data_IF_984482993371
#
_entry.id   IF_984482993371
#
_cell.length_a   1.000
_cell.length_b   1.000
_cell.length_c   1.000
_cell.angle_alpha   90.00
_cell.angle_beta   90.00
_cell.angle_gamma   90.00
#
_symmetry.space_group_name_H-M   'P 1'
#
loop_
_entity.id
_entity.type
_entity.pdbx_description
1 polymer ?
#
# COMPACT_ATOMS: atom_id res chain seq x y z
N UNK A 1 14.23 -30.50 42.02
CA UNK A 1 13.07 -30.35 40.77
C UNK A 1 14.18 -30.53 39.90
N UNK A 2 14.35 -31.26 38.79
CA UNK A 2 15.12 -31.16 37.59
C UNK A 2 14.22 -30.58 36.31
N UNK A 3 14.93 -29.41 35.77
CA UNK A 3 13.76 -29.00 34.52
C UNK A 3 14.80 -29.88 33.47
N UNK A 4 14.48 -30.10 32.56
CA UNK A 4 14.63 -31.09 31.68
C UNK A 4 14.54 -29.93 30.03
N UNK A 5 15.53 -29.60 29.82
CA UNK A 5 16.21 -29.19 29.16
C UNK A 5 15.99 -30.35 27.27
N UNK A 6 15.10 -30.39 27.21
CA UNK A 6 15.32 -31.30 25.84
C UNK A 6 14.01 -31.09 25.17
N UNK A 7 13.49 -29.93 24.46
CA UNK A 7 12.47 -29.49 23.38
C UNK A 7 13.21 -28.39 22.72
N UNK A 8 14.40 -28.72 22.24
CA UNK A 8 14.88 -27.13 21.34
C UNK A 8 15.28 -28.39 19.90
N UNK A 9 14.25 -27.72 19.20
CA UNK A 9 14.21 -28.77 17.68
C UNK A 9 13.40 -29.16 16.79
N UNK A 10 12.36 -29.04 16.69
CA UNK A 10 11.32 -29.28 15.31
C UNK A 10 11.17 -28.07 14.64
N UNK A 11 11.88 -28.20 13.29
CA UNK A 11 11.72 -27.68 12.15
C UNK A 11 10.16 -27.19 11.86
N UNK A 12 10.33 -25.97 11.13
CA UNK A 12 9.28 -25.66 10.18
C UNK A 12 7.65 -25.45 10.60
N UNK A 13 6.82 -24.91 11.34
CA UNK A 13 5.86 -24.57 11.37
C UNK A 13 5.38 -22.59 10.80
N UNK A 14 5.38 -22.41 9.51
CA UNK A 14 4.82 -21.54 9.22
C UNK A 14 3.93 -20.70 9.90
N UNK A 15 5.00 -18.99 9.68
CA UNK A 15 4.29 -18.22 9.97
C UNK A 15 2.90 -18.12 8.94
N UNK A 16 2.11 -18.37 9.47
CA UNK A 16 0.98 -18.65 8.39
C UNK A 16 0.89 -16.91 8.42
N UNK A 17 0.95 -16.69 7.26
CA UNK A 17 0.89 -15.49 6.09
C UNK A 17 -0.56 -15.50 6.18
N UNK A 18 -1.24 -14.56 6.37
CA UNK A 18 -2.81 -14.10 5.70
C UNK A 18 -3.47 -15.03 4.85
N UNK A 19 -4.23 -15.57 5.73
CA UNK A 19 -5.14 -16.61 4.95
C UNK A 19 -5.46 -16.21 3.57
N UNK A 20 -5.03 -16.94 2.56
CA UNK A 20 -5.80 -16.09 1.06
C UNK A 20 -6.65 -15.79 1.15
N UNK A 21 -8.14 -15.87 2.02
CA UNK A 21 -9.45 -15.48 2.04
C UNK A 21 -9.73 -14.19 3.00
N UNK A 22 -8.68 -14.47 4.07
CA UNK A 22 -8.77 -13.24 5.38
C UNK A 22 -9.03 -11.69 4.64
N UNK A 23 -9.97 -11.63 4.25
CA UNK A 23 -10.04 -9.70 3.97
C UNK A 23 -10.18 -9.36 5.30
N UNK A 24 -9.15 -8.53 6.38
CA UNK A 24 -10.12 -7.83 7.58
C UNK A 24 -10.71 -6.39 6.94
N UNK A 25 -11.84 -6.53 7.26
CA UNK A 25 -12.59 -5.27 7.02
C UNK A 25 -12.18 -3.76 7.54
N UNK A 26 -10.93 -3.34 7.56
CA UNK A 26 -9.96 -2.73 8.16
C UNK A 26 -9.89 -0.91 7.06
N UNK A 27 -10.78 -0.16 7.46
CA UNK A 27 -10.32 1.12 7.31
C UNK A 27 -9.08 1.76 6.02
N UNK A 28 -9.79 1.98 5.14
CA UNK A 28 -9.06 2.55 4.06
C UNK A 28 -8.93 1.56 2.85
N UNK A 29 -9.45 0.38 2.97
CA UNK A 29 -9.82 -0.47 1.59
C UNK A 29 -10.70 0.49 0.31
N UNK A 30 -9.86 1.13 -0.67
CA UNK A 30 -10.52 2.12 -2.22
C UNK A 30 -10.57 0.85 -3.24
N UNK A 31 -12.08 0.58 -3.47
CA UNK A 31 -12.69 -0.26 -4.12
C UNK A 31 -13.40 1.01 -5.73
N UNK A 32 -12.00 0.54 -6.76
CA UNK A 32 -12.75 1.16 -7.98
C UNK A 32 -12.52 0.08 -8.70
N UNK A 33 -13.42 0.59 -9.87
CA UNK A 33 -13.07 -0.50 -11.64
C UNK A 33 -12.32 0.07 -12.16
N UNK A 34 -11.29 0.75 -11.87
CA UNK A 34 -10.15 1.65 -12.32
C UNK A 34 -8.83 0.53 -11.49
N UNK A 35 -7.53 0.01 -11.99
CA UNK A 35 -6.95 -0.98 -11.55
C UNK A 35 -5.52 -0.59 -11.30
N UNK A 36 -5.26 0.91 -12.31
CA UNK A 36 -4.06 1.54 -11.82
C UNK A 36 -4.01 2.59 -10.50
N UNK A 37 -3.02 1.95 -9.78
CA UNK A 37 -2.63 2.82 -8.71
C UNK A 37 -1.04 3.67 -9.05
N UNK A 38 -0.99 4.64 -8.97
CA UNK A 38 0.19 4.95 -8.88
C UNK A 38 1.09 6.38 -8.02
N UNK A 39 1.76 5.78 -7.22
CA UNK A 39 2.62 6.30 -5.68
C UNK A 39 3.60 7.57 -5.53
N UNK A 40 4.08 8.14 -6.99
CA UNK A 40 4.31 9.39 -6.90
C UNK A 40 3.58 10.39 -8.12
N UNK A 41 3.71 11.84 -7.88
CA UNK A 41 2.75 12.85 -8.66
C UNK A 41 4.00 12.80 -10.06
N UNK A 42 5.32 12.69 -10.02
CA UNK A 42 6.35 12.03 -10.97
C UNK A 42 5.88 11.34 -12.59
N UNK A 43 5.03 10.16 -11.71
CA UNK A 43 4.78 8.95 -12.69
C UNK A 43 3.57 9.19 -13.18
N UNK A 44 2.66 10.10 -12.96
CA UNK A 44 1.70 10.73 -13.05
C UNK A 44 1.58 11.39 -14.72
N UNK A 45 2.82 11.68 -15.36
CA UNK A 45 2.87 12.87 -16.43
C UNK A 45 1.75 13.88 -16.49
N UNK A 46 2.50 15.02 -14.96
CA UNK A 46 1.60 16.24 -15.21
C UNK A 46 2.21 16.75 -16.04
N UNK A 47 1.81 18.13 -16.33
CA UNK A 47 2.41 19.20 -16.89
C UNK A 47 3.87 19.74 -15.48
N UNK A 48 4.82 20.06 -15.88
CA UNK A 48 5.85 21.32 -15.16
C UNK A 48 5.50 21.86 -14.07
N UNK A 49 4.70 22.90 -14.43
CA UNK A 49 4.27 23.91 -14.06
C UNK A 49 3.37 23.45 -12.79
N UNK A 50 2.04 22.21 -12.81
CA UNK A 50 1.36 22.09 -12.72
C UNK A 50 2.17 21.11 -10.91
N UNK A 51 2.78 20.30 -11.23
CA UNK A 51 3.59 19.36 -10.57
C UNK A 51 4.68 20.26 -9.59
N UNK A 52 4.89 21.47 -10.11
CA UNK A 52 5.96 22.58 -9.02
C UNK A 52 5.01 23.22 -8.17
N UNK A 53 3.72 23.41 -8.21
CA UNK A 53 2.41 23.69 -7.89
C UNK A 53 2.27 22.99 -6.66
N UNK A 54 1.90 21.67 -6.90
CA UNK A 54 1.99 20.48 -6.20
C UNK A 54 2.61 20.40 -5.30
N UNK A 55 3.58 20.41 -5.26
CA UNK A 55 5.11 20.55 -4.47
C UNK A 55 5.03 21.68 -3.64
N UNK A 56 5.33 22.53 -3.98
CA UNK A 56 5.15 24.22 -3.53
C UNK A 56 3.73 24.35 -2.68
N UNK A 57 2.82 23.88 -3.08
CA UNK A 57 1.97 23.67 -1.58
C UNK A 57 1.84 22.50 -0.47
N UNK A 58 2.47 21.69 -0.37
CA UNK A 58 3.04 21.38 0.71
C UNK A 58 2.95 19.71 0.41
N UNK A 59 2.43 19.15 -0.91
CA UNK A 59 2.04 17.49 -1.36
C UNK A 59 3.55 16.80 -1.23
N UNK A 60 3.95 16.06 -1.02
CA UNK A 60 5.29 15.58 -0.80
C UNK A 60 4.71 13.86 -1.93
N UNK A 61 3.36 13.21 -1.28
CA UNK A 61 2.94 12.03 -1.99
C UNK A 61 1.30 12.29 -2.38
N UNK A 62 0.98 11.42 -3.05
CA UNK A 62 -0.76 10.95 -3.12
C UNK A 62 -1.48 10.60 -2.24
N UNK A 63 -2.31 11.09 -1.56
CA UNK A 63 -2.73 10.27 -0.93
C UNK A 63 -3.90 9.01 -1.48
N UNK A 64 -4.25 7.99 -0.95
CA UNK A 64 -4.75 6.85 -1.48
C UNK A 64 -5.81 7.08 -2.31
N UNK A 65 -6.76 8.35 -2.70
CA UNK A 65 -7.62 8.17 -3.22
C UNK A 65 -7.19 9.01 -4.37
N UNK A 66 -6.22 9.91 -4.50
CA UNK A 66 -5.72 10.81 -5.66
C UNK A 66 -4.31 9.71 -6.43
N UNK A 67 -3.81 8.58 -5.96
CA UNK A 67 -2.99 7.82 -6.54
C UNK A 67 -4.09 6.27 -7.59
N UNK A 68 -5.67 6.36 -7.26
CA UNK A 68 -6.28 5.62 -8.50
C UNK A 68 -6.76 6.84 -9.19
N UNK A 69 -7.43 8.11 -8.61
CA UNK A 69 -8.31 9.22 -9.43
C UNK A 69 -7.44 10.21 -10.32
N UNK A 70 -6.58 10.30 -10.51
CA UNK A 70 -5.43 11.13 -11.04
C UNK A 70 -5.54 10.97 -12.86
N UNK A 71 -4.75 10.05 -12.77
CA UNK A 71 -5.25 9.41 -13.85
C UNK A 71 -6.25 9.21 -14.97
N UNK A 72 -7.30 8.64 -14.27
CA UNK A 72 -8.68 8.61 -15.03
C UNK A 72 -9.50 9.79 -15.01
N UNK A 73 -9.09 11.03 -13.94
CA UNK A 73 -9.36 12.21 -14.04
C UNK A 73 -8.82 13.35 -15.46
N UNK A 74 -7.71 13.05 -15.78
CA UNK A 74 -7.23 13.63 -16.91
C UNK A 74 -7.09 13.19 -17.95
N UNK A 75 -6.96 11.20 -18.13
CA UNK A 75 -7.04 10.95 -19.47
C UNK A 75 -8.28 11.24 -20.08
#
# INVERSE_FOLDING_TARGET
MSYNSAEQDRDRSQTKGPSEDYIPLADGIIESNYDGVVDAFDDMNLKEDLLRGIYAYGFEKPSAIQQRAILPCIG
#
